data_IF_872269466687
#
_entry.id   IF_872269466687
#
_cell.length_a   1.000
_cell.length_b   1.000
_cell.length_c   1.000
_cell.angle_alpha   90.00
_cell.angle_beta   90.00
_cell.angle_gamma   90.00
#
_symmetry.space_group_name_H-M   'P 1'
#
loop_
_entity.id
_entity.type
_entity.pdbx_description
1 polymer ?
#
# COMPACT_ATOMS: atom_id res chain seq x y z
N UNK A 1 38.42 -14.14 30.25
CA UNK A 1 37.55 -14.96 29.34
C UNK A 1 37.72 -14.65 27.85
N UNK A 2 38.33 -15.11 26.87
CA UNK A 2 38.61 -14.83 25.88
C UNK A 2 37.14 -14.75 24.46
N UNK A 3 37.12 -13.74 23.81
CA UNK A 3 36.04 -13.29 22.84
C UNK A 3 36.93 -13.66 21.68
N UNK A 4 36.66 -14.82 21.17
CA UNK A 4 36.52 -15.52 19.69
C UNK A 4 36.42 -14.20 18.14
N UNK A 5 36.69 -13.55 18.16
CA UNK A 5 36.17 -12.30 16.86
C UNK A 5 36.14 -13.66 15.35
N UNK A 6 35.21 -13.97 14.83
CA UNK A 6 35.48 -14.62 13.47
C UNK A 6 35.63 -13.20 12.38
N UNK A 7 36.78 -13.38 11.76
CA UNK A 7 37.30 -12.25 11.05
C UNK A 7 36.62 -12.74 9.78
N UNK A 8 36.62 -11.84 8.70
CA UNK A 8 35.70 -11.99 7.48
C UNK A 8 36.38 -13.07 6.58
N UNK A 9 35.27 -13.88 6.08
CA UNK A 9 36.01 -14.88 5.74
C UNK A 9 36.49 -14.33 4.04
N UNK A 10 37.70 -15.75 3.71
CA UNK A 10 38.43 -15.16 2.91
C UNK A 10 37.43 -15.18 1.17
N UNK A 11 37.72 -14.14 0.31
CA UNK A 11 37.02 -14.01 -1.01
C UNK A 11 37.30 -15.34 -1.41
N UNK A 12 38.34 -16.12 -1.28
CA UNK A 12 38.42 -17.63 -2.38
C UNK A 12 37.60 -18.45 -1.66
N UNK A 13 36.77 -18.34 -0.86
CA UNK A 13 35.54 -19.67 -0.92
C UNK A 13 34.10 -19.58 -1.48
N UNK A 14 33.95 -17.49 -1.59
CA UNK A 14 32.56 -17.54 -2.74
C UNK A 14 33.17 -18.02 -4.27
N UNK A 15 34.42 -17.35 -4.75
CA UNK A 15 34.81 -17.94 -5.99
C UNK A 15 34.49 -19.73 -5.84
N UNK A 16 35.04 -20.64 -5.19
CA UNK A 16 35.09 -21.80 -5.16
C UNK A 16 33.81 -22.01 -5.33
N UNK A 17 32.63 -21.64 -4.54
CA UNK A 17 30.37 -22.10 -4.45
C UNK A 17 30.35 -21.29 -5.71
N UNK A 18 31.04 -20.82 -6.96
CA UNK A 18 30.38 -19.80 -7.70
C UNK A 18 30.65 -21.16 -8.75
N UNK A 19 31.80 -21.38 -9.21
CA UNK A 19 32.56 -22.08 -10.37
C UNK A 19 31.76 -23.57 -9.88
N UNK A 20 31.57 -24.16 -8.84
CA UNK A 20 30.75 -25.41 -8.46
C UNK A 20 29.27 -25.19 -9.07
N UNK A 21 28.51 -23.93 -8.77
CA UNK A 21 27.03 -24.25 -9.37
C UNK A 21 27.03 -23.74 -10.93
N UNK A 22 27.80 -23.09 -11.31
CA UNK A 22 28.25 -22.72 -12.64
C UNK A 22 28.78 -24.07 -13.46
N UNK A 23 29.62 -25.09 -12.72
CA UNK A 23 29.67 -26.08 -13.81
C UNK A 23 28.52 -27.09 -13.21
N UNK A 24 27.89 -27.08 -12.23
CA UNK A 24 26.97 -28.27 -12.63
C UNK A 24 25.89 -27.64 -13.10
N UNK A 25 25.64 -26.66 -13.30
CA UNK A 25 24.73 -26.09 -14.30
C UNK A 25 25.09 -26.19 -16.04
N UNK A 26 26.28 -25.83 -16.12
CA UNK A 26 26.89 -26.41 -17.67
C UNK A 26 26.69 -28.13 -17.89
N UNK A 27 26.98 -29.21 -16.83
CA UNK A 27 26.53 -30.50 -16.93
C UNK A 27 25.41 -30.59 -17.67
N UNK A 28 24.61 -30.25 -16.51
CA UNK A 28 22.86 -30.01 -16.42
C UNK A 28 22.15 -29.79 -18.26
N UNK A 29 22.85 -28.71 -18.34
CA UNK A 29 22.55 -28.01 -19.81
C UNK A 29 23.06 -28.64 -21.01
N UNK A 30 24.57 -29.25 -21.16
CA UNK A 30 24.68 -30.48 -22.01
C UNK A 30 24.17 -31.49 -21.86
N UNK A 31 24.01 -32.26 -20.43
CA UNK A 31 22.87 -33.64 -20.63
C UNK A 31 21.65 -33.54 -21.38
N UNK A 32 21.00 -32.46 -21.06
CA UNK A 32 19.58 -32.53 -21.26
C UNK A 32 19.73 -31.96 -22.93
N UNK A 33 20.81 -31.45 -23.61
CA UNK A 33 20.77 -30.98 -24.63
C UNK A 33 21.41 -32.09 -25.42
N UNK A 34 21.95 -33.17 -25.12
CA UNK A 34 22.71 -34.20 -25.76
C UNK A 34 20.83 -35.24 -25.58
N UNK A 35 20.18 -35.22 -24.96
CA UNK A 35 18.77 -36.32 -24.44
C UNK A 35 17.60 -35.47 -25.46
N UNK A 36 17.77 -34.36 -26.15
CA UNK A 36 17.17 -33.84 -26.95
C UNK A 36 17.43 -33.60 -28.43
N UNK A 37 18.93 -34.42 -28.49
CA UNK A 37 19.51 -34.42 -30.20
C UNK A 37 19.31 -36.12 -30.56
N UNK A 38 18.80 -36.83 -29.73
CA UNK A 38 18.85 -38.59 -30.03
C UNK A 38 17.14 -38.85 -30.28
N UNK A 39 16.56 -38.23 -30.58
CA UNK A 39 14.97 -38.23 -30.93
C UNK A 39 14.74 -37.61 -32.24
N UNK A 40 15.23 -37.03 -33.14
CA UNK A 40 14.45 -36.44 -34.38
C UNK A 40 15.13 -37.25 -35.55
N UNK A 41 15.08 -38.70 -35.81
CA UNK A 41 14.64 -38.77 -37.20
C UNK A 41 13.53 -39.44 -37.71
N UNK A 42 12.45 -38.66 -38.69
CA UNK A 42 11.64 -38.58 -39.15
C UNK A 42 10.99 -37.48 -40.15
N UNK A 43 11.45 -38.07 -41.39
CA UNK A 43 10.59 -37.03 -42.98
C UNK A 43 9.54 -36.72 -42.58
N UNK A 44 9.37 -35.75 -42.89
CA UNK A 44 7.88 -35.71 -43.99
C UNK A 44 7.83 -34.11 -44.46
N UNK A 45 8.00 -33.51 -46.06
CA UNK A 45 7.24 -32.59 -46.50
C UNK A 45 6.00 -32.31 -46.42
N UNK A 46 5.72 -31.31 -46.24
CA UNK A 46 3.86 -30.92 -46.85
C UNK A 46 3.92 -29.14 -46.23
N UNK A 47 3.85 -28.75 -47.20
CA UNK A 47 2.70 -27.42 -47.62
C UNK A 47 2.38 -26.46 -46.77
N UNK A 48 2.97 -25.27 -47.07
CA UNK A 48 2.05 -24.43 -46.06
C UNK A 48 0.51 -24.21 -46.23
N UNK A 49 -0.14 -23.87 -45.33
CA UNK A 49 -1.54 -23.38 -45.39
C UNK A 49 -1.75 -21.80 -44.09
N UNK A 50 -2.53 -20.82 -44.59
CA UNK A 50 -2.51 -19.47 -44.55
C UNK A 50 -3.51 -20.01 -43.36
N UNK A 51 -3.21 -18.97 -42.72
CA UNK A 51 -4.41 -17.67 -41.76
C UNK A 51 -5.82 -18.65 -41.23
N UNK A 52 -5.72 -18.46 -39.98
CA UNK A 52 -7.00 -18.60 -39.14
C UNK A 52 -7.29 -17.53 -38.21
N UNK A 53 -7.48 -16.41 -38.76
CA UNK A 53 -8.26 -15.33 -37.23
C UNK A 53 -9.16 -15.74 -36.39
N UNK A 54 -8.74 -15.83 -35.45
CA UNK A 54 -10.29 -16.80 -34.49
C UNK A 54 -10.60 -15.14 -33.90
N UNK A 55 -11.30 -14.27 -33.84
CA UNK A 55 -12.07 -13.44 -33.05
C UNK A 55 -12.15 -14.09 -32.01
N UNK A 56 -12.20 -13.22 -31.04
CA UNK A 56 -12.42 -13.55 -29.50
C UNK A 56 -13.80 -12.47 -29.28
N UNK A 57 -14.98 -13.30 -29.09
CA UNK A 57 -15.84 -13.41 -28.81
C UNK A 57 -16.00 -12.80 -27.33
N UNK A 58 -16.23 -11.72 -27.04
CA UNK A 58 -16.32 -11.23 -25.70
C UNK A 58 -17.55 -11.39 -25.04
N UNK A 59 -17.55 -12.32 -23.80
CA UNK A 59 -18.96 -12.88 -23.26
C UNK A 59 -19.89 -11.40 -22.51
N UNK A 60 -21.11 -10.74 -23.47
CA UNK A 60 -21.49 -10.02 -22.56
C UNK A 60 -22.53 -10.91 -21.12
N UNK A 61 -22.29 -9.61 -20.16
CA UNK A 61 -22.98 -10.02 -18.69
C UNK A 61 -24.22 -9.10 -18.72
N UNK A 62 -25.14 -10.41 -19.35
CA UNK A 62 -26.59 -9.89 -18.89
C UNK A 62 -27.17 -9.41 -17.39
N UNK A 63 -27.06 -8.14 -17.10
CA UNK A 63 -28.04 -7.34 -15.96
C UNK A 63 -29.72 -7.70 -15.72
N UNK A 64 -30.00 -7.84 -14.97
CA UNK A 64 -31.51 -8.73 -14.47
C UNK A 64 -32.39 -7.18 -14.68
N UNK A 65 -32.77 -6.52 -14.93
CA UNK A 65 -33.59 -5.37 -15.14
C UNK A 65 -34.52 -6.15 -13.99
N UNK A 66 -34.85 -4.88 -12.75
CA UNK A 66 -35.95 -5.29 -11.99
C UNK A 66 -37.08 -4.19 -11.89
N UNK A 67 -38.06 -5.15 -12.41
CA UNK A 67 -39.18 -3.80 -12.71
C UNK A 67 -40.03 -3.18 -12.03
N UNK A 68 -40.36 -2.16 -12.01
CA UNK A 68 -40.88 -1.06 -11.91
C UNK A 68 -42.47 -1.58 -11.90
N UNK A 69 -43.43 -1.22 -11.20
CA UNK A 69 -44.49 -1.84 -11.21
C UNK A 69 -45.10 -0.13 -10.74
N UNK A 70 -45.48 0.51 -11.17
CA UNK A 70 -46.64 1.42 -11.60
C UNK A 70 -48.28 1.26 -11.48
N UNK A 71 -48.88 1.44 -10.50
CA UNK A 71 -50.08 1.79 -10.17
C UNK A 71 -50.79 2.55 -9.68
N UNK A 72 -51.32 3.52 -9.78
CA UNK A 72 -52.30 4.87 -9.77
C UNK A 72 -53.43 4.28 -9.12
N UNK A 73 -53.98 4.62 -8.08
CA UNK A 73 -55.05 4.71 -7.92
C UNK A 73 -55.82 6.41 -7.13
N UNK A 74 -56.45 7.28 -8.33
CA UNK A 74 -57.25 8.50 -7.79
C UNK A 74 -58.20 8.08 -6.85
N UNK A 75 -58.33 8.82 -5.89
CA UNK A 75 -59.98 9.02 -5.56
C UNK A 75 -60.34 9.47 -3.77
N UNK A 76 -60.63 10.47 -4.14
CA UNK A 76 -61.91 11.09 -3.28
C UNK A 76 -61.60 11.50 -1.94
N UNK A 77 -61.94 12.90 -1.80
CA UNK A 77 -62.01 13.62 -0.50
C UNK A 77 -63.11 13.08 0.02
N UNK A 78 -63.27 13.20 2.11
CA UNK A 78 -64.44 12.99 2.79
C UNK A 78 -63.93 14.21 3.65
N UNK A 79 -64.43 15.23 3.87
CA UNK A 79 -65.29 16.21 4.68
C UNK A 79 -65.94 15.21 6.53
N UNK A 80 -65.33 15.68 7.56
CA UNK A 80 -66.57 15.91 8.20
C UNK A 80 -65.78 15.08 10.06
N UNK A 81 -65.79 15.87 10.85
CA UNK A 81 -66.75 15.79 12.05
C UNK A 81 -65.26 16.01 13.06
N UNK A 82 -65.68 17.20 14.00
CA UNK A 82 -65.34 16.88 15.58
C UNK A 82 -65.49 16.19 16.67
N UNK A 83 -64.77 15.32 17.38
CA UNK A 83 -64.72 14.65 18.43
C UNK A 83 -63.57 14.96 19.23
N UNK A 84 -64.65 15.26 20.42
CA UNK A 84 -63.71 15.87 21.81
C UNK A 84 -63.34 14.44 22.33
N UNK A 85 -62.16 15.06 23.12
CA UNK A 85 -61.92 14.04 24.23
C UNK A 85 -62.26 12.54 24.49
N UNK A 86 -60.58 12.44 24.61
CA UNK A 86 -60.33 11.85 26.12
C UNK A 86 -58.94 11.36 26.37
N UNK A 87 -58.66 11.78 27.68
CA UNK A 87 -57.48 11.63 28.15
C UNK A 87 -57.01 10.30 28.30
N UNK A 88 -56.56 9.61 27.69
CA UNK A 88 -55.39 8.36 27.70
C UNK A 88 -54.58 8.73 27.99
N UNK A 89 -53.99 8.48 29.55
CA UNK A 89 -52.63 7.90 30.10
C UNK A 89 -51.82 7.39 29.15
N UNK A 90 -51.44 8.09 28.77
CA UNK A 90 -50.46 7.30 27.63
C UNK A 90 -49.39 6.26 28.69
N UNK A 91 -49.45 5.01 28.40
CA UNK A 91 -48.36 4.33 29.07
C UNK A 91 -47.00 3.85 28.49
N UNK A 92 -46.46 4.82 28.57
CA UNK A 92 -44.82 4.62 28.34
C UNK A 92 -44.06 3.39 28.03
N UNK A 93 -44.91 2.64 27.35
CA UNK A 93 -43.43 1.51 26.93
C UNK A 93 -42.36 1.64 27.79
N UNK A 94 -41.12 1.24 28.43
CA UNK A 94 -39.94 1.20 28.33
C UNK A 94 -39.15 1.25 27.28
N UNK A 95 -38.64 2.15 26.75
CA UNK A 95 -37.57 1.25 25.54
C UNK A 95 -36.45 0.17 26.16
N UNK A 96 -36.23 -0.79 25.58
CA UNK A 96 -35.40 -1.85 25.85
C UNK A 96 -34.33 -0.99 25.94
N UNK A 97 -33.24 -1.09 27.46
CA UNK A 97 -32.10 -0.34 26.97
C UNK A 97 -30.89 -2.10 26.29
N UNK A 98 -30.50 -1.24 25.17
CA UNK A 98 -29.18 -1.97 24.90
C UNK A 98 -28.50 -2.68 25.63
N UNK A 99 -28.92 -3.85 25.76
CA UNK A 99 -27.55 -5.11 26.26
C UNK A 99 -26.21 -4.80 25.89
N UNK A 100 -25.37 -4.41 26.83
CA UNK A 100 -24.30 -4.33 26.51
C UNK A 100 -23.57 -5.62 25.85
N UNK A 101 -22.88 -5.19 24.49
CA UNK A 101 -22.78 -6.62 23.48
C UNK A 101 -20.82 -7.24 24.79
N UNK A 102 -20.69 -8.04 24.95
CA UNK A 102 -19.62 -8.50 25.75
C UNK A 102 -18.57 -8.24 25.05
N UNK A 103 -17.21 -7.55 25.43
CA UNK A 103 -16.78 -7.20 24.51
C UNK A 103 -15.54 -8.39 24.26
N UNK A 104 -14.98 -9.07 22.82
CA UNK A 104 -14.09 -10.34 23.27
C UNK A 104 -12.96 -10.35 24.01
N UNK A 105 -13.01 -11.29 24.86
CA UNK A 105 -11.33 -11.10 25.81
C UNK A 105 -10.67 -11.37 24.56
N UNK A 106 -9.39 -10.69 24.32
CA UNK A 106 -8.31 -11.35 23.38
C UNK A 106 -7.17 -12.43 24.46
N UNK A 107 -6.98 -13.30 23.33
CA UNK A 107 -6.21 -14.30 24.21
C UNK A 107 -4.67 -13.79 24.26
N UNK A 108 -4.46 -14.04 25.69
CA UNK A 108 -2.93 -13.91 26.49
C UNK A 108 -1.85 -14.32 25.83
N UNK A 109 -0.82 -14.02 25.43
CA UNK A 109 0.80 -14.25 24.76
C UNK A 109 1.23 -15.69 25.62
N UNK A 110 1.22 -16.92 24.83
CA UNK A 110 1.33 -18.22 25.34
C UNK A 110 3.43 -18.07 25.32
N UNK A 111 3.96 -17.06 24.74
CA UNK A 111 5.90 -16.76 24.58
C UNK A 111 5.85 -16.77 23.35
N UNK A 112 7.69 -16.48 22.62
CA UNK A 112 7.58 -16.09 21.90
C UNK A 112 7.20 -16.83 20.54
N UNK A 113 6.86 -15.98 19.34
CA UNK A 113 6.19 -16.67 18.23
C UNK A 113 7.28 -17.34 17.40
N UNK A 114 7.20 -18.50 16.74
CA UNK A 114 7.78 -19.25 15.76
C UNK A 114 7.97 -17.88 14.33
N UNK A 115 9.60 -18.30 14.22
CA UNK A 115 9.80 -17.36 12.74
C UNK A 115 9.07 -17.33 11.72
N UNK A 116 8.06 -18.66 11.48
CA UNK A 116 7.46 -18.96 10.00
C UNK A 116 6.24 -18.66 10.30
N UNK A 117 5.70 -18.23 11.95
CA UNK A 117 4.23 -18.20 12.32
C UNK A 117 3.71 -16.46 12.15
N UNK A 118 4.50 -15.69 11.91
CA UNK A 118 4.16 -14.41 11.63
C UNK A 118 4.02 -14.08 10.38
N UNK A 119 2.81 -13.29 9.91
CA UNK A 119 3.17 -12.72 8.87
C UNK A 119 2.49 -11.32 9.00
N UNK A 120 2.98 -10.58 7.62
CA UNK A 120 3.09 -8.56 7.42
C UNK A 120 2.22 -8.28 6.57
N UNK A 121 1.13 -7.65 6.42
CA UNK A 121 0.26 -7.07 5.60
C UNK A 121 0.79 -5.91 5.68
N UNK A 122 1.24 -5.39 4.45
CA UNK A 122 1.32 -3.29 4.64
C UNK A 122 -0.06 -3.19 4.00
N UNK A 123 -0.41 -1.99 4.82
CA UNK A 123 -1.36 -0.76 4.33
C UNK A 123 -0.80 0.56 4.21
N UNK A 124 -1.18 1.21 3.22
CA UNK A 124 -1.11 2.43 2.96
C UNK A 124 -2.52 3.65 2.71
N UNK A 125 -2.67 4.23 3.44
CA UNK A 125 -4.04 5.22 2.89
C UNK A 125 -3.32 6.21 2.28
N UNK A 126 -3.81 6.44 1.55
CA UNK A 126 -3.57 8.11 0.72
C UNK A 126 -2.39 8.67 0.47
N UNK A 127 -1.39 7.97 0.19
CA UNK A 127 -0.01 8.62 -0.10
C UNK A 127 0.23 9.42 -1.04
N UNK A 128 0.96 10.70 -0.94
CA UNK A 128 1.19 11.61 -1.53
C UNK A 128 2.68 11.96 -1.22
N UNK A 129 2.90 12.27 -2.68
CA UNK A 129 4.58 12.46 -2.91
C UNK A 129 5.14 13.64 -2.29
N UNK A 130 6.46 13.72 -1.98
CA UNK A 130 6.88 14.76 -1.71
C UNK A 130 7.14 15.45 0.20
N UNK A 131 6.30 13.98 0.82
CA UNK A 131 5.88 14.22 2.32
C UNK A 131 6.34 12.88 2.93
N UNK A 132 6.25 12.66 3.97
CA UNK A 132 6.52 11.56 4.93
C UNK A 132 5.16 10.69 4.81
N UNK A 133 5.07 9.31 4.50
CA UNK A 133 4.08 8.40 4.14
C UNK A 133 4.08 7.02 5.71
N UNK A 134 3.02 7.27 5.56
CA UNK A 134 3.00 5.98 6.82
C UNK A 134 2.72 4.71 6.56
N UNK A 135 3.25 4.12 6.40
CA UNK A 135 2.76 2.73 5.61
C UNK A 135 3.07 1.55 7.32
N UNK A 136 1.54 1.24 7.73
CA UNK A 136 1.20 0.09 8.55
C UNK A 136 1.23 -1.43 8.28
N UNK A 137 2.63 -1.93 8.92
CA UNK A 137 2.73 -3.20 9.11
C UNK A 137 1.37 -3.82 10.17
N UNK A 138 0.68 -4.13 9.26
CA UNK A 138 -0.27 -5.17 9.91
C UNK A 138 0.33 -6.62 9.93
N UNK A 139 0.41 -7.02 11.78
CA UNK A 139 0.71 -8.49 11.84
C UNK A 139 -0.29 -9.65 12.12
N UNK A 140 0.06 -10.54 11.92
CA UNK A 140 -0.98 -11.81 12.29
C UNK A 140 -0.33 -12.70 12.35
N UNK A 141 -0.37 -14.09 13.17
CA UNK A 141 -0.26 -15.22 13.46
C UNK A 141 -0.96 -16.05 12.42
N UNK A 142 -0.37 -17.56 12.19
CA UNK A 142 -1.26 -18.16 10.82
C UNK A 142 -1.64 -19.48 11.88
N UNK A 143 -1.09 -20.08 12.89
CA UNK A 143 -1.49 -20.80 13.56
C UNK A 143 -1.77 -20.37 15.33
N UNK A 144 -0.56 -19.75 15.64
CA UNK A 144 -0.79 -19.56 17.22
C UNK A 144 -1.52 -18.55 17.78
N UNK A 145 -2.72 -18.70 18.62
CA UNK A 145 -3.77 -17.91 18.97
C UNK A 145 -3.20 -16.53 19.80
N UNK A 146 -2.09 -16.53 20.57
CA UNK A 146 -1.34 -15.20 20.54
C UNK A 146 0.03 -15.37 20.74
N UNK A 147 0.94 -14.89 20.83
CA UNK A 147 2.33 -15.05 21.11
C UNK A 147 3.39 -13.66 21.56
N UNK A 148 4.32 -13.59 21.72
CA UNK A 148 4.87 -12.33 21.84
C UNK A 148 6.34 -12.54 20.57
N UNK A 149 6.26 -11.03 19.52
CA UNK A 149 7.09 -10.79 18.79
C UNK A 149 8.21 -9.51 19.33
N UNK A 150 9.43 -9.80 18.54
CA UNK A 150 10.27 -8.27 18.54
C UNK A 150 9.74 -7.69 17.29
N UNK A 151 9.64 -7.06 16.73
CA UNK A 151 9.65 -5.92 15.84
C UNK A 151 11.00 -5.25 15.45
N UNK A 152 11.92 -5.51 14.63
CA UNK A 152 12.96 -5.04 14.63
C UNK A 152 14.21 -4.70 12.75
N UNK A 153 14.70 -4.06 12.29
CA UNK A 153 15.23 -4.42 11.12
C UNK A 153 15.69 -5.74 10.92
N UNK A 154 16.03 -6.05 11.58
CA UNK A 154 16.47 -7.94 11.68
C UNK A 154 15.21 -8.73 11.22
N UNK A 155 14.27 -8.78 11.66
CA UNK A 155 12.55 -9.55 12.08
C UNK A 155 11.63 -9.21 10.91
N UNK A 156 12.03 -7.56 10.61
CA UNK A 156 11.06 -7.44 9.65
C UNK A 156 11.93 -6.63 8.18
N UNK A 157 11.76 -7.12 7.13
CA UNK A 157 12.25 -6.79 5.88
C UNK A 157 10.95 -5.89 4.64
N UNK A 158 11.16 -4.64 4.38
CA UNK A 158 10.61 -4.13 3.84
C UNK A 158 11.23 -3.11 2.42
N UNK A 159 10.16 -3.62 1.34
CA UNK A 159 10.65 -2.88 0.25
C UNK A 159 9.58 -2.38 -0.89
N UNK A 160 9.57 -0.91 -1.29
CA UNK A 160 9.01 0.05 -1.79
C UNK A 160 10.00 -0.81 -3.22
N UNK A 161 8.81 -0.75 -4.88
CA UNK A 161 9.03 -0.88 -5.90
C UNK A 161 8.30 -0.66 -6.93
N UNK A 162 8.87 -0.01 -8.31
CA UNK A 162 7.72 0.43 -9.24
C UNK A 162 8.23 -0.64 -10.42
N UNK A 163 7.09 -1.58 -10.69
CA UNK A 163 7.75 -2.34 -12.10
C UNK A 163 8.87 -2.91 -11.42
N UNK A 164 10.11 -2.90 -11.91
CA UNK A 164 11.52 -3.69 -11.63
C UNK A 164 12.40 -2.30 -10.78
N UNK A 165 11.96 -1.59 -10.87
CA UNK A 165 12.69 -0.21 -10.08
C UNK A 165 12.68 -0.09 -8.78
N UNK A 166 13.72 -0.44 -8.06
CA UNK A 166 13.73 -0.39 -6.52
C UNK A 166 14.19 0.78 -6.28
N UNK A 167 12.59 1.34 -5.67
CA UNK A 167 12.36 2.74 -5.09
C UNK A 167 13.22 3.34 -3.28
N UNK A 168 12.94 1.95 -2.49
CA UNK A 168 13.35 1.99 -1.18
C UNK A 168 13.46 0.90 -0.15
N UNK A 169 14.26 0.60 0.39
CA UNK A 169 14.41 -0.96 0.72
C UNK A 169 15.10 -0.24 2.80
N UNK A 170 14.64 -1.22 3.48
CA UNK A 170 14.79 -1.41 5.31
C UNK A 170 15.69 -1.59 5.25
N UNK A 171 16.65 -2.47 4.67
CA UNK A 171 18.19 -2.84 4.59
C UNK A 171 18.83 -1.56 4.40
N UNK A 172 18.74 -0.91 3.40
CA UNK A 172 19.07 0.57 3.67
C UNK A 172 18.92 1.75 4.33
N UNK A 173 17.73 1.44 4.80
CA UNK A 173 17.20 2.31 6.17
C UNK A 173 16.90 1.61 6.95
N UNK A 174 17.46 0.84 8.03
CA UNK A 174 17.22 0.14 9.22
C UNK A 174 16.57 0.95 10.17
N UNK A 175 16.48 2.39 10.68
CA UNK A 175 15.73 3.15 11.49
C UNK A 175 14.35 3.41 11.15
N UNK A 176 14.08 3.06 9.91
CA UNK A 176 12.65 3.14 9.34
C UNK A 176 11.73 2.37 10.42
N UNK A 177 12.53 0.95 10.41
CA UNK A 177 11.85 -0.02 11.35
C UNK A 177 12.08 0.42 13.17
N UNK A 178 10.69 0.54 13.65
CA UNK A 178 10.78 0.62 14.80
C UNK A 178 11.26 -1.09 15.79
N UNK A 179 12.15 -0.47 16.83
CA UNK A 179 12.43 -1.76 17.86
C UNK A 179 11.82 -1.55 18.81
N UNK A 180 10.44 -2.93 18.83
CA UNK A 180 9.25 -3.01 19.98
C UNK A 180 8.77 -4.25 19.88
N UNK A 181 8.70 -5.04 21.08
CA UNK A 181 8.07 -6.22 21.38
C UNK A 181 6.63 -6.03 21.23
N UNK A 182 6.03 -6.62 20.41
CA UNK A 182 4.29 -6.62 20.31
C UNK A 182 3.91 -7.95 20.14
N UNK A 183 2.43 -8.05 20.73
CA UNK A 183 1.59 -9.35 20.84
C UNK A 183 1.02 -9.40 19.41
N UNK A 184 1.43 -10.58 19.13
CA UNK A 184 1.00 -10.61 17.31
C UNK A 184 -0.19 -11.70 17.70
N UNK A 185 -1.48 -12.16 16.87
CA UNK A 185 -2.54 -12.48 17.08
C UNK A 185 -2.95 -13.19 15.84
N UNK A 186 -3.78 -14.44 16.26
CA UNK A 186 -4.46 -14.91 14.93
C UNK A 186 -5.87 -13.94 14.73
N UNK A 187 -6.78 -13.57 15.49
CA UNK A 187 -7.70 -13.27 15.30
C UNK A 187 -7.81 -12.06 15.49
N UNK A 188 -6.96 -11.43 15.83
CA UNK A 188 -6.51 -9.67 15.14
C UNK A 188 -5.32 -8.97 14.85
N UNK A 189 -5.66 -8.15 14.22
CA UNK A 189 -4.02 -7.35 13.60
C UNK A 189 -3.46 -6.21 14.60
N UNK A 190 -2.12 -6.97 14.85
CA UNK A 190 -1.07 -5.84 15.38
C UNK A 190 -0.82 -4.90 14.40
N UNK A 191 -1.14 -3.38 14.52
CA UNK A 191 -0.59 -2.46 13.49
C UNK A 191 0.88 -2.00 14.21
N UNK A 192 2.02 -1.97 13.23
CA UNK A 192 2.96 -0.97 13.54
C UNK A 192 3.66 -0.13 12.65
N UNK A 193 3.41 1.07 12.41
CA UNK A 193 3.80 2.18 11.83
C UNK A 193 5.03 2.23 11.52
N UNK A 194 5.53 2.39 10.25
CA UNK A 194 6.95 2.53 9.26
C UNK A 194 6.45 3.68 8.40
N UNK A 195 7.79 4.83 8.79
CA UNK A 195 7.75 6.31 7.85
C UNK A 195 8.61 6.10 7.01
N UNK A 196 7.71 6.21 5.83
CA UNK A 196 8.53 6.47 4.38
C UNK A 196 8.87 7.98 4.00
N UNK A 197 9.74 8.66 3.57
CA UNK A 197 9.75 10.03 3.25
C UNK A 197 9.44 9.86 1.96
N UNK A 198 9.05 9.54 0.87
CA UNK A 198 8.98 9.29 -0.31
C UNK A 198 10.14 9.93 -1.57
N UNK A 199 11.35 9.24 -0.68
CA UNK A 199 12.65 9.35 -1.44
C UNK A 199 12.80 7.72 -2.08
N UNK A 200 14.06 8.19 -2.73
CA UNK A 200 14.24 6.61 -3.05
C UNK A 200 15.38 6.36 -1.97
N UNK A 201 16.05 5.19 -1.57
CA UNK A 201 16.96 4.83 -0.59
C UNK A 201 18.23 4.91 -1.09
N UNK A 202 19.20 5.00 -0.96
CA UNK A 202 20.56 4.62 -0.76
C UNK A 202 20.80 3.83 0.09
N UNK A 203 22.49 3.34 0.31
CA UNK A 203 23.05 2.91 1.13
C UNK A 203 23.34 3.37 2.26
N UNK A 204 23.56 4.96 2.96
CA UNK A 204 23.65 5.34 3.92
C UNK A 204 22.23 6.15 4.22
N UNK A 205 20.88 5.89 3.82
CA UNK A 205 19.94 6.32 4.03
C UNK A 205 19.52 7.65 3.95
N UNK A 206 20.16 8.25 2.98
CA UNK A 206 20.56 9.92 3.04
C UNK A 206 19.07 10.64 2.39
N UNK A 207 19.22 11.51 3.31
CA UNK A 207 17.76 12.73 2.49
C UNK A 207 18.08 13.38 0.97
N UNK A 208 18.91 12.80 0.57
CA UNK A 208 19.76 13.75 -0.79
C UNK A 208 19.20 12.88 -1.71
N UNK A 209 18.36 12.10 -1.79
CA UNK A 209 17.98 11.16 -2.69
C UNK A 209 16.94 11.52 -3.73
N UNK A 210 16.34 11.40 -4.85
CA UNK A 210 15.41 11.67 -5.97
C UNK A 210 13.97 11.32 -4.50
N UNK A 211 13.72 12.33 -5.25
CA UNK A 211 11.67 11.79 -4.77
C UNK A 211 11.65 10.91 -5.91
N UNK A 212 10.38 10.08 -4.97
CA UNK A 212 9.79 8.76 -5.88
C UNK A 212 8.62 9.89 -6.72
N UNK A 213 8.21 9.30 -8.04
CA UNK A 213 7.79 10.15 -9.16
C UNK A 213 6.03 9.45 -8.54
N UNK A 214 5.38 10.76 -8.70
CA UNK A 214 3.84 10.04 -9.26
C UNK A 214 3.69 8.72 -9.93
N UNK A 215 3.08 8.06 -9.16
CA UNK A 215 2.43 6.26 -9.83
C UNK A 215 2.08 5.38 -9.04
N UNK A 216 2.19 3.92 -9.68
CA UNK A 216 2.24 3.23 -9.20
C UNK A 216 2.90 2.03 -8.66
N UNK A 217 3.06 1.94 -7.39
CA UNK A 217 3.83 1.44 -6.83
C UNK A 217 3.54 0.18 -5.70
N UNK A 218 4.50 -1.13 -5.47
CA UNK A 218 4.23 -2.18 -4.64
C UNK A 218 5.13 -1.90 -3.54
N UNK A 219 3.98 -2.23 -1.97
CA UNK A 219 5.21 -2.26 -0.91
C UNK A 219 4.40 -3.92 -0.73
N UNK A 220 6.57 -4.10 -0.36
CA UNK A 220 6.60 -5.73 -0.20
C UNK A 220 7.09 -5.95 1.52
N UNK A 221 6.05 -6.89 2.00
CA UNK A 221 6.64 -6.66 3.32
C UNK A 221 6.53 -8.33 4.00
N UNK A 222 8.13 -8.77 4.54
CA UNK A 222 7.86 -10.34 4.87
C UNK A 222 8.58 -10.30 6.45
N UNK A 223 8.21 -11.25 7.22
CA UNK A 223 8.96 -11.03 8.86
C UNK A 223 9.79 -12.32 8.18
N UNK A 224 10.84 -12.28 8.99
CA UNK A 224 11.48 -13.10 9.44
C UNK A 224 11.86 -14.60 9.98
N UNK A 225 11.81 -15.76 7.82
CA UNK A 225 11.60 -16.52 8.34
C UNK A 225 10.10 -16.62 7.52
N UNK A 226 8.98 -15.64 6.89
CA UNK A 226 8.06 -15.97 6.62
C UNK A 226 7.96 -15.57 5.05
N UNK A 227 6.39 -15.61 4.47
CA UNK A 227 6.43 -15.35 3.20
C UNK A 227 6.22 -13.95 2.71
N UNK A 228 6.58 -13.39 1.94
CA UNK A 228 6.61 -11.93 1.58
C UNK A 228 5.14 -11.69 1.13
N UNK A 229 4.35 -10.63 1.75
CA UNK A 229 3.55 -10.19 0.79
C UNK A 229 3.39 -8.82 -0.14
N UNK A 230 2.68 -8.82 -0.87
CA UNK A 230 2.50 -7.41 -1.70
C UNK A 230 1.25 -6.60 -1.64
N UNK A 231 1.33 -5.35 -1.69
CA UNK A 231 0.21 -4.52 -1.52
C UNK A 231 0.38 -3.03 -2.64
N UNK A 232 -0.51 -2.93 -3.54
CA UNK A 232 0.07 -2.00 -4.76
C UNK A 232 -0.67 -0.48 -4.33
N UNK A 233 -0.45 0.52 -4.44
CA UNK A 233 -0.84 1.63 -3.86
C UNK A 233 -0.37 2.81 -5.66
N UNK A 234 -0.96 3.84 -5.46
CA UNK A 234 -1.06 4.90 -6.17
C UNK A 234 -0.27 5.84 -5.34
N UNK A 235 0.73 6.58 -5.88
CA UNK A 235 1.46 7.54 -5.18
C UNK A 235 0.97 9.05 -5.78
N UNK A 236 0.26 9.72 -5.15
CA UNK A 236 -0.51 11.19 -6.29
C UNK A 236 0.53 12.06 -5.97
N UNK A 237 0.22 13.08 -6.68
CA UNK A 237 1.50 14.02 -6.82
C UNK A 237 0.80 14.93 -5.64
N UNK A 238 1.55 15.93 -4.97
CA UNK A 238 1.23 17.15 -4.31
C UNK A 238 0.50 18.33 -4.91
N UNK A 239 -0.68 18.76 -4.08
CA UNK A 239 -1.28 19.91 -5.22
C UNK A 239 -0.54 21.24 -4.57
N UNK A 240 -0.16 21.61 -5.67
CA UNK A 240 0.10 23.30 -4.96
C UNK A 240 -0.76 23.94 -4.06
N UNK A 241 -0.07 24.48 -3.11
CA UNK A 241 -1.04 25.99 -2.43
C UNK A 241 -1.78 26.91 -3.15
N UNK A 242 -3.18 27.04 -3.29
CA UNK A 242 -3.74 27.95 -4.06
C UNK A 242 -3.49 28.85 -3.31
N UNK A 243 -2.73 30.25 -3.72
CA UNK A 243 -2.43 31.61 -2.82
C UNK A 243 -3.53 32.35 -3.50
N UNK A 244 -4.62 32.45 -2.62
CA UNK A 244 -5.57 33.50 -3.00
C UNK A 244 -5.24 34.64 -2.59
N UNK A 245 -4.47 35.93 -3.21
CA UNK A 245 -4.16 37.14 -3.00
C UNK A 245 -5.95 37.62 -2.73
N UNK A 246 -6.07 38.00 -1.39
CA UNK A 246 -6.86 38.60 -0.90
C UNK A 246 -6.34 40.34 -1.68
N UNK A 247 -7.27 40.83 -2.93
CA UNK A 247 -7.10 42.16 -3.24
C UNK A 247 -7.38 42.80 -2.29
N UNK A 248 -6.27 43.78 -1.58
CA UNK A 248 -6.59 44.92 -0.77
C UNK A 248 -7.39 45.51 -1.43
N UNK A 249 -8.78 46.30 -1.52
CA UNK A 249 -9.62 47.28 -1.60
C UNK A 249 -8.65 48.29 -1.43
N UNK A 250 -8.35 49.16 -2.60
CA UNK A 250 -7.86 50.49 -2.71
C UNK A 250 -8.26 51.57 -2.47
N UNK A 251 -7.78 52.06 -0.88
CA UNK A 251 -8.66 53.10 -0.32
C UNK A 251 -8.16 54.17 -1.63
N UNK A 252 -8.65 54.93 -2.43
CA UNK A 252 -8.59 55.77 -3.26
C UNK A 252 -8.82 57.04 -2.59
N UNK A 253 -7.35 57.63 -2.24
CA UNK A 253 -7.27 58.72 -1.70
C UNK A 253 -7.34 59.57 -2.96
N UNK A 254 -8.32 60.86 -3.48
CA UNK A 254 -8.24 61.45 -4.34
C UNK A 254 -7.50 63.07 -3.36
N UNK A 255 -6.34 63.17 -3.90
CA UNK A 255 -5.43 63.98 -3.71
C UNK A 255 -5.40 65.40 -5.07
N UNK A 256 -6.12 66.13 -4.74
CA UNK A 256 -6.08 67.70 -6.03
C UNK A 256 -5.38 67.93 -5.31
N UNK A 257 -4.16 68.56 -6.63
CA UNK A 257 -3.30 69.81 -5.96
C UNK A 257 -1.73 69.81 -7.28
N UNK A 258 -2.28 70.43 -8.38
CA UNK A 258 -2.24 71.56 -8.37
C UNK A 258 -0.50 71.71 -8.69
N UNK A 259 -0.29 72.90 -9.90
CA UNK A 259 0.77 72.83 -10.93
C UNK A 259 2.01 73.75 -10.40
N UNK A 260 2.54 73.23 -11.30
CA UNK A 260 4.04 74.27 -11.09
C UNK A 260 5.38 73.86 -12.17
N UNK A 261 5.08 74.69 -13.42
CA UNK A 261 6.11 74.71 -14.12
C UNK A 261 7.43 75.12 -13.75
N UNK A 262 8.51 74.41 -14.28
CA UNK A 262 10.08 74.52 -13.75
C UNK A 262 10.78 74.32 -14.68
N UNK A 263 11.31 74.67 -15.95
CA UNK A 263 12.14 74.54 -16.83
C UNK A 263 13.45 74.20 -16.31
N UNK A 264 14.40 73.89 -16.96
CA UNK A 264 16.17 73.45 -16.54
C UNK A 264 17.00 72.90 -16.99
N UNK A 265 17.90 72.97 -18.31
CA UNK A 265 18.44 72.72 -19.18
C UNK A 265 19.50 71.85 -18.42
N UNK A 266 20.44 71.23 -18.69
CA UNK A 266 21.94 71.48 -18.34
C UNK A 266 22.19 69.58 -18.11
N UNK A 267 23.20 69.38 -19.56
CA UNK A 267 24.43 69.19 -19.77
C UNK A 267 25.32 68.56 -18.77
N UNK A 268 26.35 67.41 -18.27
CA UNK A 268 27.20 66.63 -18.69
C UNK A 268 27.09 65.19 -18.87
#
# INVERSE_FOLDING_TARGET
MAASSRGPLPPGVYWRRRLAVLSLGLVVFLGVGKVLSLGSDGHSDGKATQAGATTLTSPTATVPASGQTKKGGKGHGGKGHGGKGHGGKGSSTPTPTPTPTPTPVLPDPTGPCPDDDVYITPSIAAPVGGSDITIMLNLQTRATEACTWQVSPDTVTMNIVSGRDKIWRSKQCPDAIPVQDVVVRLASVTQVPVVWNSRRSDEECSDRTAWALPGFYHALAAALGGEKTDVQFELVAPTAPTITETATPGGGNGGKGNGGTGSGAGQH
#
